data_IF_592154360645
#
_entry.id   IF_592154360645
#
_cell.length_a   1.000
_cell.length_b   1.000
_cell.length_c   1.000
_cell.angle_alpha   90.00
_cell.angle_beta   90.00
_cell.angle_gamma   90.00
#
_symmetry.space_group_name_H-M   'P 1'
#
loop_
_entity.id
_entity.type
_entity.pdbx_description
1 polymer ?
#
# COMPACT_ATOMS: atom_id res chain seq x y z
N UNK A 1 -1.87 1.94 -29.92
CA UNK A 1 -2.74 1.84 -28.73
C UNK A 1 -1.68 2.49 -27.82
N UNK A 2 -2.31 3.74 -27.49
CA UNK A 2 -1.83 4.78 -26.12
C UNK A 2 -1.92 4.19 -24.58
N UNK A 3 -0.69 3.19 -24.38
CA UNK A 3 -0.41 2.83 -22.72
C UNK A 3 -0.47 3.97 -22.07
N UNK A 4 -1.18 5.11 -21.77
CA UNK A 4 -1.63 5.86 -20.81
C UNK A 4 -2.15 5.13 -19.79
N UNK A 5 -1.31 4.93 -18.65
CA UNK A 5 -2.51 4.37 -17.37
C UNK A 5 -2.91 3.08 -17.22
N UNK A 6 -2.41 1.98 -17.35
CA UNK A 6 -2.50 0.72 -16.81
C UNK A 6 -3.06 0.88 -15.51
N UNK A 7 -3.95 0.14 -14.81
CA UNK A 7 -4.06 0.45 -13.57
C UNK A 7 -3.20 -0.62 -12.39
N UNK A 8 -3.24 -0.53 -11.59
CA UNK A 8 -2.49 -1.59 -10.40
C UNK A 8 -3.20 -2.51 -10.31
N UNK A 9 -3.11 -4.11 -10.96
CA UNK A 9 -3.92 -5.36 -10.58
C UNK A 9 -4.18 -4.96 -9.02
N UNK A 10 -5.44 -6.23 -8.80
CA UNK A 10 -5.85 -6.03 -7.64
C UNK A 10 -5.06 -7.37 -6.38
N UNK A 11 -3.95 -8.46 -7.66
CA UNK A 11 -3.71 -8.95 -6.77
C UNK A 11 -2.25 -8.59 -6.19
N UNK A 12 -1.82 -7.52 -7.20
CA UNK A 12 -0.43 -7.37 -7.09
C UNK A 12 -0.89 -5.85 -5.53
N UNK A 13 -2.29 -5.55 -5.44
CA UNK A 13 -2.31 -4.55 -4.24
C UNK A 13 -2.50 -5.27 -3.21
N UNK A 14 -3.10 -6.76 -3.15
CA UNK A 14 -3.03 -7.36 -2.02
C UNK A 14 -1.75 -8.12 -1.53
N UNK A 15 -0.92 -8.32 -2.78
CA UNK A 15 1.04 -8.70 -2.19
C UNK A 15 1.31 -6.96 -1.02
N UNK A 16 0.86 -6.19 -2.25
CA UNK A 16 1.84 -4.50 -1.39
C UNK A 16 0.85 -4.31 0.21
N UNK A 17 -0.37 -4.70 -0.04
CA UNK A 17 -0.86 -4.55 1.20
C UNK A 17 -0.46 -5.63 2.51
N UNK A 18 -0.23 -6.36 1.76
CA UNK A 18 0.21 -7.61 3.33
C UNK A 18 1.72 -7.68 3.24
N UNK A 19 2.49 -7.05 2.69
CA UNK A 19 3.88 -6.45 3.00
C UNK A 19 3.97 -5.75 3.82
N UNK A 20 3.20 -4.83 3.45
CA UNK A 20 3.08 -3.04 4.59
C UNK A 20 2.56 -3.86 5.93
N UNK A 21 1.20 -4.71 5.92
CA UNK A 21 0.87 -5.47 7.07
C UNK A 21 1.87 -6.19 7.93
N UNK A 22 2.78 -6.64 7.16
CA UNK A 22 4.01 -7.52 8.05
C UNK A 22 5.14 -6.24 8.10
N UNK A 23 5.63 -5.80 8.04
CA UNK A 23 6.23 -4.30 8.17
C UNK A 23 5.55 -3.48 9.97
N UNK A 24 3.94 -3.45 9.81
CA UNK A 24 3.72 -3.28 10.96
C UNK A 24 3.29 -4.06 12.15
N UNK A 25 3.47 -5.25 11.73
CA UNK A 25 3.65 -6.61 13.05
C UNK A 25 4.99 -6.66 13.32
N UNK A 26 6.23 -6.02 12.40
CA UNK A 26 7.83 -5.83 12.79
C UNK A 26 7.68 -4.96 14.21
N UNK A 27 7.23 -3.36 13.87
CA UNK A 27 7.00 -2.65 14.81
C UNK A 27 6.32 -2.63 16.06
N UNK A 28 5.48 -3.63 16.20
CA UNK A 28 4.30 -4.19 17.16
C UNK A 28 5.08 -5.33 17.72
N UNK A 29 6.03 -6.56 17.12
CA UNK A 29 6.69 -7.29 17.31
C UNK A 29 7.90 -7.39 17.19
N UNK A 30 8.66 -6.61 17.00
CA UNK A 30 10.32 -6.52 16.61
C UNK A 30 10.56 -7.97 17.07
N UNK A 31 11.54 -8.68 16.03
CA UNK A 31 12.26 -10.19 16.60
C UNK A 31 13.39 -9.74 17.23
N UNK A 32 13.40 -9.99 18.63
CA UNK A 32 14.19 -9.65 20.03
C UNK A 32 15.66 -10.86 19.41
N UNK A 33 16.75 -10.17 18.76
CA UNK A 33 17.98 -10.74 18.87
C UNK A 33 19.10 -10.31 18.03
N UNK A 34 20.25 -10.94 18.29
CA UNK A 34 20.97 -9.98 16.98
C UNK A 34 21.42 -10.03 15.61
N UNK A 35 21.62 -9.39 14.77
CA UNK A 35 21.98 -9.24 13.63
C UNK A 35 22.10 -10.80 13.23
N UNK A 36 22.69 -11.66 13.81
CA UNK A 36 23.51 -12.73 13.40
C UNK A 36 22.32 -13.84 13.32
N UNK A 37 20.93 -13.86 14.00
CA UNK A 37 20.02 -14.55 13.53
C UNK A 37 19.23 -15.04 12.05
N UNK A 38 18.23 -15.62 12.33
CA UNK A 38 17.96 -16.00 10.63
C UNK A 38 16.80 -14.94 10.57
N UNK A 39 16.91 -14.43 9.45
CA UNK A 39 15.86 -13.65 8.79
C UNK A 39 14.58 -14.77 8.57
N UNK A 40 13.61 -14.47 9.80
CA UNK A 40 12.26 -14.48 10.04
C UNK A 40 10.95 -13.84 9.51
N UNK A 41 9.98 -14.39 9.01
CA UNK A 41 8.88 -13.73 8.44
C UNK A 41 8.11 -12.89 9.67
N UNK A 42 7.76 -11.54 10.17
CA UNK A 42 7.24 -10.80 10.84
C UNK A 42 5.85 -11.59 11.10
N UNK A 43 5.74 -12.83 12.50
CA UNK A 43 4.40 -12.52 12.94
C UNK A 43 4.09 -12.02 14.16
N UNK A 44 2.58 -12.23 14.20
CA UNK A 44 2.18 -11.52 15.45
C UNK A 44 2.37 -12.81 16.66
N UNK A 45 3.20 -12.96 17.73
CA UNK A 45 3.25 -13.35 18.80
C UNK A 45 2.70 -13.69 20.02
N UNK A 46 1.90 -14.59 20.22
CA UNK A 46 0.81 -14.59 21.26
C UNK A 46 0.78 -14.11 22.35
N UNK A 47 2.85 -14.38 23.07
CA UNK A 47 3.18 -14.55 24.09
C UNK A 47 3.61 -13.37 24.55
N UNK A 48 3.57 -12.41 23.96
CA UNK A 48 4.46 -10.88 24.00
C UNK A 48 3.26 -9.98 23.25
N UNK A 49 3.30 -8.42 24.27
CA UNK A 49 2.39 -7.44 23.88
C UNK A 49 2.85 -6.89 23.03
N UNK A 50 1.55 -5.90 22.41
CA UNK A 50 2.58 -4.84 20.97
C UNK A 50 3.32 -3.82 21.80
N UNK A 51 4.81 -3.68 21.33
CA UNK A 51 5.06 -2.73 21.43
C UNK A 51 4.55 -1.14 20.80
N UNK A 52 4.54 0.00 21.67
CA UNK A 52 3.50 1.31 21.29
C UNK A 52 4.22 2.30 20.44
N UNK A 53 5.23 1.63 19.58
CA UNK A 53 5.68 1.98 18.29
C UNK A 53 5.08 2.82 17.30
N UNK A 54 4.93 4.14 16.95
CA UNK A 54 4.05 4.56 16.05
C UNK A 54 5.50 4.99 14.91
N UNK A 55 5.53 4.98 13.62
CA UNK A 55 6.56 5.60 12.29
C UNK A 55 6.06 7.28 12.47
N UNK A 56 4.77 7.44 12.75
CA UNK A 56 4.28 8.83 12.67
C UNK A 56 4.59 10.00 11.23
N UNK A 57 5.41 9.01 10.24
CA UNK A 57 5.40 9.73 8.96
C UNK A 57 5.55 9.18 8.16
N UNK A 58 5.03 8.35 7.98
CA UNK A 58 4.73 6.93 7.08
C UNK A 58 3.93 7.39 5.81
N UNK A 59 4.06 7.94 4.70
CA UNK A 59 3.38 8.08 3.49
C UNK A 59 4.49 7.17 2.33
N UNK A 60 3.74 7.78 1.21
CA UNK A 60 4.34 7.43 0.12
C UNK A 60 6.09 6.98 -1.14
N UNK A 61 6.41 8.65 -0.35
CA UNK A 61 7.95 8.98 -0.13
C UNK A 61 8.50 8.14 0.83
N UNK A 62 8.13 7.61 2.00
CA UNK A 62 8.86 6.75 2.68
C UNK A 62 9.13 5.28 3.08
N UNK A 63 8.67 4.82 1.77
CA UNK A 63 8.26 3.73 1.21
C UNK A 63 9.40 3.56 0.07
N UNK A 64 10.44 2.21 -0.08
CA UNK A 64 11.32 1.75 -1.02
C UNK A 64 10.98 0.75 -1.29
N UNK A 65 11.44 0.74 -2.96
CA UNK A 65 10.93 -0.59 -3.52
C UNK A 65 12.00 -1.70 -3.26
N UNK A 66 11.85 -2.82 -2.65
CA UNK A 66 13.21 -4.11 -2.82
C UNK A 66 12.97 -4.94 -3.68
N UNK A 67 13.74 -5.95 -3.37
CA UNK A 67 14.06 -6.84 -4.58
C UNK A 67 12.97 -7.10 -5.36
N UNK A 68 12.38 -8.05 -5.93
CA UNK A 68 11.81 -9.23 -6.67
C UNK A 68 11.76 -10.59 -6.30
N UNK A 69 11.01 -11.13 -5.91
CA UNK A 69 11.09 -12.79 -4.98
C UNK A 69 9.84 -13.06 -5.77
N UNK A 70 10.18 -13.83 -7.36
CA UNK A 70 8.95 -14.56 -7.94
C UNK A 70 8.58 -16.20 -6.94
N UNK A 71 9.58 -16.38 -6.63
CA UNK A 71 9.55 -17.87 -5.25
C UNK A 71 8.54 -17.56 -4.50
N UNK A 72 8.81 -16.22 -3.59
CA UNK A 72 7.99 -15.69 -2.03
C UNK A 72 6.85 -15.71 -3.00
N UNK A 73 5.23 -16.83 -2.03
CA UNK A 73 4.35 -16.50 -2.49
C UNK A 73 3.98 -15.10 -2.06
N UNK A 74 4.24 -14.48 -0.98
CA UNK A 74 3.70 -12.80 -0.54
C UNK A 74 4.15 -12.02 -1.58
N UNK A 75 5.40 -12.32 -2.04
CA UNK A 75 5.94 -11.07 -3.05
C UNK A 75 6.45 -11.33 -4.55
N UNK A 76 5.29 -12.81 -4.79
CA UNK A 76 5.88 -13.18 -6.14
C UNK A 76 5.08 -11.94 -7.23
N UNK A 77 4.08 -11.16 -7.04
CA UNK A 77 3.23 -10.24 -8.18
C UNK A 77 3.60 -8.51 -7.28
N UNK A 78 4.51 -8.67 -6.52
CA UNK A 78 4.69 -7.42 -6.04
C UNK A 78 6.02 -6.95 -5.82
N UNK A 79 6.96 -5.69 -5.72
CA UNK A 79 8.08 -5.38 -5.44
C UNK A 79 8.25 -6.19 -3.50
N UNK A 80 9.32 -6.12 -2.59
CA UNK A 80 9.28 -6.08 -1.60
C UNK A 80 8.90 -4.59 -0.95
N UNK A 81 8.37 -4.03 -0.25
CA UNK A 81 7.73 -2.74 -0.04
C UNK A 81 8.52 -2.31 1.58
N UNK A 82 9.33 -1.77 1.27
CA UNK A 82 10.58 -1.26 2.43
C UNK A 82 10.36 0.42 3.12
N UNK A 83 9.49 0.07 4.28
CA UNK A 83 9.52 1.76 5.22
C UNK A 83 10.82 2.19 5.18
N UNK A 84 10.80 3.66 5.15
CA UNK A 84 12.16 4.26 5.23
C UNK A 84 11.99 5.37 6.41
N UNK A 85 12.73 5.59 6.89
CA UNK A 85 12.82 7.38 7.44
C UNK A 85 11.99 7.07 8.96
N UNK A 86 12.66 6.42 10.17
CA UNK A 86 12.00 6.41 11.62
C UNK A 86 12.33 7.66 12.02
N UNK A 87 12.94 8.72 11.56
CA UNK A 87 13.18 9.89 11.87
C UNK A 87 12.58 10.57 13.07
N UNK A 88 11.03 10.30 12.80
CA UNK A 88 9.76 10.75 13.52
C UNK A 88 9.18 9.58 14.47
N UNK A 89 9.83 8.49 14.16
CA UNK A 89 9.61 7.27 14.80
C UNK A 89 9.90 7.25 16.20
N UNK A 90 8.25 7.13 17.27
CA UNK A 90 8.31 7.50 18.21
C UNK A 90 7.68 6.27 19.37
N UNK A 91 8.38 5.35 20.30
CA UNK A 91 7.54 4.99 21.46
C UNK A 91 6.90 5.63 22.08
N UNK A 92 4.88 5.76 22.27
CA UNK A 92 4.36 6.42 22.77
C UNK A 92 4.20 5.48 24.17
N UNK A 93 4.89 5.49 25.21
CA UNK A 93 4.42 4.91 26.48
C UNK A 93 3.11 5.60 26.83
N UNK A 94 2.75 6.42 26.43
CA UNK A 94 1.57 6.89 27.34
C UNK A 94 0.15 6.86 26.75
N UNK A 95 0.93 6.60 25.49
CA UNK A 95 -0.78 6.21 24.32
C UNK A 95 -1.17 4.62 24.60
N UNK A 96 -2.65 4.71 24.80
CA UNK A 96 -3.19 3.06 24.71
C UNK A 96 -2.14 2.57 23.25
N UNK A 97 -2.19 1.32 23.86
CA UNK A 97 -1.29 -0.01 22.67
C UNK A 97 -2.11 0.35 21.36
N UNK A 98 -3.32 0.14 21.43
CA UNK A 98 -4.68 0.39 20.48
C UNK A 98 -4.62 1.47 19.70
N UNK A 99 -4.34 2.36 20.04
CA UNK A 99 -4.17 3.73 19.79
C UNK A 99 -3.09 3.84 18.85
N UNK A 100 -1.35 3.48 19.67
CA UNK A 100 -0.38 2.95 18.30
C UNK A 100 -0.74 2.41 17.16
N UNK A 101 -0.97 0.81 17.55
CA UNK A 101 -1.26 0.20 16.57
C UNK A 101 -2.46 0.70 15.18
N UNK A 102 -3.10 1.09 15.81
CA UNK A 102 -4.34 1.51 14.66
C UNK A 102 -4.06 2.89 14.16
N UNK A 103 -3.23 3.95 14.60
CA UNK A 103 -2.34 4.94 14.02
C UNK A 103 -1.43 4.25 12.72
N UNK A 104 -0.89 2.97 12.97
CA UNK A 104 -0.06 2.63 11.66
C UNK A 104 -0.84 1.58 10.80
N UNK A 105 -2.08 1.78 11.54
CA UNK A 105 -3.21 0.90 10.26
C UNK A 105 -3.67 1.92 9.72
N UNK A 106 -3.77 2.94 9.87
CA UNK A 106 -4.69 4.49 9.10
C UNK A 106 -3.57 4.83 8.16
N UNK A 107 -2.30 4.61 8.07
CA UNK A 107 -1.60 5.01 7.11
C UNK A 107 -0.95 3.88 6.51
N UNK A 108 -1.49 2.96 6.54
CA UNK A 108 -0.58 1.69 5.37
C UNK A 108 -2.30 2.13 4.61
N UNK A 109 -3.47 2.08 5.39
CA UNK A 109 -4.84 2.52 4.47
C UNK A 109 -4.40 3.99 3.41
N UNK A 110 -3.86 4.79 3.87
CA UNK A 110 -3.48 6.07 3.01
C UNK A 110 -2.59 5.45 2.25
N UNK A 111 -1.61 4.28 2.24
CA UNK A 111 -0.23 4.29 0.62
C UNK A 111 -1.17 3.84 -0.33
N UNK A 112 -2.31 2.39 0.59
CA UNK A 112 -3.16 1.91 -0.04
C UNK A 112 -3.95 2.70 -1.40
N UNK A 113 -4.63 3.52 -0.88
CA UNK A 113 -5.38 4.62 -1.40
C UNK A 113 -4.49 5.94 -2.21
N UNK A 114 -2.90 5.92 -1.94
CA UNK A 114 -2.28 6.08 -3.15
C UNK A 114 -1.66 5.35 -4.30
N UNK A 115 -2.12 3.76 -4.09
CA UNK A 115 -1.92 2.77 -5.07
C UNK A 115 -2.63 2.62 -6.05
N UNK A 116 -3.71 2.76 -4.71
CA UNK A 116 -5.34 2.61 -6.57
C UNK A 116 -5.29 4.30 -6.94
N UNK A 117 -5.54 4.77 -6.44
CA UNK A 117 -5.50 6.41 -7.11
C UNK A 117 -4.47 6.60 -8.15
N UNK A 118 -3.14 5.97 -8.10
CA UNK A 118 -2.53 6.87 -8.75
C UNK A 118 -1.96 8.28 -8.68
N UNK A 119 -2.36 8.90 -7.11
CA UNK A 119 -2.24 10.55 -7.23
C UNK A 119 -1.00 10.48 -5.49
N UNK A 120 -0.37 11.63 -5.68
CA UNK A 120 0.66 11.40 -4.48
C UNK A 120 -0.14 12.52 -3.35
N UNK A 121 0.22 11.51 -1.97
CA UNK A 121 0.07 12.45 -0.71
C UNK A 121 1.17 13.45 -0.20
N UNK A 122 0.15 15.08 0.08
CA UNK A 122 -1.19 15.09 0.34
C UNK A 122 -2.43 15.71 -1.01
N UNK A 123 -2.78 14.93 -0.87
CA UNK A 123 -4.41 14.58 -1.94
C UNK A 123 -5.17 14.89 -0.21
N UNK A 124 -6.01 16.44 -1.06
CA UNK A 124 -7.18 16.70 0.08
C UNK A 124 -8.13 15.40 0.59
N UNK A 125 -7.86 15.19 1.66
CA UNK A 125 -8.51 14.14 2.65
C UNK A 125 -9.70 15.03 2.95
N UNK A 126 -10.37 14.21 2.90
CA UNK A 126 -12.10 14.16 3.82
C UNK A 126 -12.64 13.34 4.27
N UNK A 127 -13.56 14.11 5.49
CA UNK A 127 -14.64 13.42 5.91
C UNK A 127 -15.68 12.69 4.74
N UNK A 128 -15.63 11.54 4.27
CA UNK A 128 -16.49 10.67 3.78
C UNK A 128 -17.13 9.24 4.44
N UNK A 129 -18.32 9.59 4.08
CA UNK A 129 -19.32 8.72 4.66
C UNK A 129 -19.50 7.42 3.45
N UNK A 130 -19.30 5.94 3.34
CA UNK A 130 -19.06 5.61 2.74
C UNK A 130 -19.58 3.82 3.45
N UNK A 131 -19.97 2.92 2.62
CA UNK A 131 -21.12 1.85 2.73
C UNK A 131 -19.42 0.90 2.70
N UNK A 132 -19.44 0.04 3.34
CA UNK A 132 -18.59 -1.23 3.47
C UNK A 132 -19.20 -2.66 4.09
N UNK A 133 -18.92 -3.35 3.41
CA UNK A 133 -19.78 -4.76 4.08
C UNK A 133 -19.05 -4.84 5.89
N UNK A 134 -19.59 -5.62 6.40
CA UNK A 134 -19.47 -6.13 7.56
C UNK A 134 -19.39 -7.57 7.54
N UNK A 135 -19.19 -8.29 8.74
CA UNK A 135 -19.00 -9.51 8.60
C UNK A 135 -19.97 -10.29 8.26
N UNK A 136 -21.01 -10.29 8.08
CA UNK A 136 -22.38 -10.57 7.45
C UNK A 136 -22.95 -10.48 6.03
N UNK A 137 -21.44 -9.91 5.57
CA UNK A 137 -22.06 -8.95 4.25
C UNK A 137 -22.60 -8.16 4.45
N UNK A 138 -23.60 -7.44 4.99
CA UNK A 138 -24.67 -6.43 4.73
C UNK A 138 -23.37 -5.26 4.80
N UNK A 139 -24.04 -3.94 3.34
CA UNK A 139 -23.51 -2.77 3.58
C UNK A 139 -24.08 -1.68 5.12
N UNK A 140 -22.75 -1.40 5.47
CA UNK A 140 -23.05 -0.37 6.92
C UNK A 140 -22.45 0.80 6.63
N UNK A 141 -23.12 2.07 7.25
CA UNK A 141 -22.10 3.32 6.59
C UNK A 141 -20.82 3.04 7.26
N UNK A 142 -20.37 3.52 7.06
CA UNK A 142 -18.45 3.81 7.91
C UNK A 142 -18.24 5.20 7.40
N UNK A 143 -17.82 6.17 8.45
CA UNK A 143 -17.18 7.80 8.51
C UNK A 143 -15.77 7.21 8.36
N UNK A 144 -15.35 8.14 6.91
CA UNK A 144 -13.43 7.64 7.00
C UNK A 144 -12.90 8.47 6.64
N UNK A 145 -11.47 9.20 6.78
CA UNK A 145 -10.58 10.52 6.22
C UNK A 145 -10.01 9.39 5.01
N UNK A 146 -10.28 9.92 3.96
CA UNK A 146 -10.02 9.59 2.97
C UNK A 146 -10.19 10.18 1.57
N UNK A 147 -9.36 9.93 0.53
CA UNK A 147 -9.97 10.67 -1.10
C UNK A 147 -11.25 10.33 -1.56
N UNK A 148 -11.68 11.46 -1.66
CA UNK A 148 -12.91 11.21 -1.34
C UNK A 148 -13.89 10.65 -3.15
N UNK A 149 -12.72 10.25 -4.12
CA UNK A 149 -13.57 9.54 -5.19
C UNK A 149 -12.88 7.66 -5.22
N UNK A 150 -12.44 7.62 -4.08
CA UNK A 150 -11.97 6.71 -3.83
C UNK A 150 -13.09 5.36 -4.22
N UNK A 151 -14.34 5.59 -3.76
CA UNK A 151 -15.26 4.84 -4.22
C UNK A 151 -15.79 4.52 -5.56
N UNK A 152 -15.31 5.99 -6.38
CA UNK A 152 -15.59 5.80 -8.12
C UNK A 152 -14.76 4.85 -8.69
N UNK A 153 -13.85 3.96 -7.59
CA UNK A 153 -13.14 3.45 -8.76
C UNK A 153 -13.39 1.75 -8.74
N UNK A 154 -13.91 2.09 -10.22
CA UNK A 154 -14.62 0.99 -10.71
C UNK A 154 -13.65 -0.44 -10.34
N UNK A 155 -12.16 -0.63 -10.82
CA UNK A 155 -11.50 -1.58 -11.30
C UNK A 155 -11.04 -2.29 -9.82
N UNK A 156 -11.21 -1.73 -8.44
CA UNK A 156 -10.94 -2.49 -7.84
C UNK A 156 -11.77 -3.84 -7.07
N UNK A 157 -11.95 -4.35 -6.49
CA UNK A 157 -12.70 -5.61 -5.88
C UNK A 157 -13.45 -4.27 -4.45
N UNK A 158 -14.42 -5.34 -4.61
CA UNK A 158 -15.11 -4.47 -3.50
C UNK A 158 -14.43 -5.32 -1.71
N UNK A 159 -13.84 -6.11 -1.70
CA UNK A 159 -13.46 -6.92 -0.80
C UNK A 159 -11.97 -5.91 -0.63
N UNK A 160 -11.28 -5.44 -1.37
CA UNK A 160 -10.05 -5.00 -1.22
C UNK A 160 -10.49 -2.98 -0.63
N UNK A 161 -11.40 -2.48 -1.60
CA UNK A 161 -11.86 -1.44 -1.02
C UNK A 161 -12.33 -1.17 0.35
N UNK A 162 -13.26 -2.27 0.75
CA UNK A 162 -13.84 -2.25 2.05
C UNK A 162 -12.95 -2.51 2.99
N UNK A 163 -12.13 -3.11 2.93
CA UNK A 163 -10.24 -3.26 3.96
C UNK A 163 -9.78 -1.73 4.10
N UNK A 164 -9.42 -0.99 3.01
CA UNK A 164 -8.64 -0.05 2.56
C UNK A 164 -9.56 1.08 3.39
N UNK A 165 -10.95 1.16 3.64
CA UNK A 165 -11.83 1.96 3.89
C UNK A 165 -12.07 1.76 5.37
N UNK A 166 -12.04 0.76 5.66
CA UNK A 166 -11.94 0.35 7.38
C UNK A 166 -10.42 0.72 8.23
N UNK A 167 -9.28 0.75 7.70
CA UNK A 167 -7.94 1.00 7.64
C UNK A 167 -8.31 2.77 7.82
N UNK A 168 -8.89 3.66 7.23
CA UNK A 168 -8.93 5.03 7.37
C UNK A 168 -10.17 5.19 8.17
N UNK A 169 -11.19 4.64 8.98
CA UNK A 169 -12.05 5.27 9.94
C UNK A 169 -12.04 5.85 10.48
N UNK A 170 -12.75 6.83 10.74
CA UNK A 170 -12.24 8.01 11.80
C UNK A 170 -12.71 7.39 12.83
N UNK A 171 -13.16 6.56 13.45
CA UNK A 171 -13.41 5.93 14.95
C UNK A 171 -12.02 4.81 14.84
N UNK A 172 -11.35 4.89 15.45
CA UNK A 172 -9.90 3.66 15.45
C UNK A 172 -10.74 2.22 15.95
N UNK A 173 -11.88 2.37 16.48
CA UNK A 173 -12.19 1.06 16.87
C UNK A 173 -12.92 -0.13 15.76
N UNK A 174 -12.85 1.09 15.04
CA UNK A 174 -14.00 0.48 13.64
C UNK A 174 -12.90 -0.12 12.80
N UNK A 175 -11.35 0.69 13.12
CA UNK A 175 -10.05 -0.20 12.25
C UNK A 175 -9.67 -1.55 12.54
N UNK A 176 -9.51 -2.40 11.21
CA UNK A 176 -8.87 -3.76 12.07
C UNK A 176 -8.19 -4.05 12.72
N UNK A 177 -8.03 -5.50 13.10
CA UNK A 177 -6.54 -5.58 13.73
C UNK A 177 -5.46 -5.82 13.04
N UNK A 178 -4.09 -6.43 13.62
CA UNK A 178 -3.56 -6.96 12.84
C UNK A 178 -3.40 -8.33 12.21
N UNK A 179 -4.02 -9.04 13.55
CA UNK A 179 -4.57 -10.23 13.29
C UNK A 179 -5.45 -10.32 11.26
N UNK A 180 -6.72 -9.17 12.14
CA UNK A 180 -7.27 -9.95 10.68
C UNK A 180 -6.40 -9.09 9.57
N UNK A 181 -6.09 -7.71 9.39
CA UNK A 181 -5.21 -7.57 8.08
C UNK A 181 -4.31 -8.64 8.02
N UNK A 182 -3.61 -9.15 9.02
CA UNK A 182 -2.65 -10.58 8.26
C UNK A 182 -3.49 -11.77 7.62
N UNK A 183 -4.34 -12.18 8.46
CA UNK A 183 -5.66 -12.82 7.61
C UNK A 183 -6.19 -12.66 6.43
N UNK A 184 -6.97 -11.89 6.62
CA UNK A 184 -7.49 -11.21 4.94
C UNK A 184 -6.54 -10.84 4.13
N UNK A 185 -5.64 -10.37 3.95
CA UNK A 185 -4.50 -10.12 2.99
C UNK A 185 -3.46 -11.49 3.07
N UNK A 186 -3.87 -11.84 3.63
CA UNK A 186 -2.78 -12.98 3.18
C UNK A 186 -3.41 -14.47 2.78
N UNK A 187 -5.08 -14.48 3.24
CA UNK A 187 -5.88 -15.32 2.21
C UNK A 187 -6.36 -14.74 0.82
N UNK A 188 -6.00 -13.72 0.65
CA UNK A 188 -6.14 -13.09 -0.44
C UNK A 188 -5.15 -13.25 -1.83
N UNK A 189 -3.75 -13.29 -1.43
CA UNK A 189 -2.34 -13.31 -1.75
C UNK A 189 -2.50 -14.97 -2.15
N UNK A 190 -3.19 -15.96 -1.02
CA UNK A 190 -2.50 -17.66 -1.15
C UNK A 190 -3.74 -18.19 -1.90
N UNK A 191 -5.05 -17.25 -2.28
CA UNK A 191 -5.80 -18.31 -2.66
C UNK A 191 -6.67 -17.44 -3.85
N UNK A 192 -6.25 -15.97 -3.99
CA UNK A 192 -6.73 -15.45 -5.18
C UNK A 192 -5.69 -15.87 -6.58
N UNK A 193 -6.95 -15.94 -7.52
CA UNK A 193 -6.41 -16.47 -9.03
C UNK A 193 -6.96 -15.45 -10.11
N UNK A 194 -6.67 -14.96 -10.56
CA UNK A 194 -6.98 -14.13 -11.97
C UNK A 194 -8.58 -13.83 -12.24
N UNK A 195 -9.27 -15.28 -12.53
CA UNK A 195 -10.36 -15.89 -12.52
C UNK A 195 -11.51 -14.90 -11.55
N UNK A 196 -10.79 -14.99 -10.37
CA UNK A 196 -12.04 -14.39 -9.30
C UNK A 196 -12.20 -12.72 -9.36
N UNK A 197 -11.51 -12.04 -10.69
CA UNK A 197 -11.66 -10.67 -10.77
C UNK A 197 -12.63 -10.69 -11.75
N UNK A 198 -13.03 -12.03 -12.74
CA UNK A 198 -14.21 -11.89 -13.66
C UNK A 198 -15.40 -10.90 -13.41
N UNK A 199 -15.82 -9.94 -14.39
CA UNK A 199 -17.15 -9.35 -13.84
C UNK A 199 -17.11 -7.90 -13.27
N UNK A 200 -15.72 -7.56 -13.34
CA UNK A 200 -15.40 -5.83 -12.56
C UNK A 200 -15.85 -5.24 -13.47
N UNK A 201 -16.60 -3.87 -13.71
CA UNK A 201 -16.83 -3.04 -14.88
C UNK A 201 -15.76 -2.86 -15.38
N UNK A 202 -15.45 -3.23 -16.77
CA UNK A 202 -14.13 -2.01 -17.59
C UNK A 202 -12.69 -2.67 -16.66
N UNK A 203 -12.69 -3.95 -16.50
CA UNK A 203 -12.11 -4.55 -16.03
C UNK A 203 -11.49 -5.84 -16.38
N UNK A 204 -10.30 -6.07 -17.03
CA UNK A 204 -10.53 -7.25 -17.47
C UNK A 204 -9.15 -8.47 -16.70
N UNK A 205 -10.35 -9.60 -16.67
CA UNK A 205 -9.14 -10.30 -15.61
C UNK A 205 -7.76 -11.22 -15.87
N UNK A 206 -7.59 -10.65 -17.42
CA UNK A 206 -6.45 -11.06 -18.02
C UNK A 206 -5.29 -10.30 -17.58
N UNK A 207 -5.26 -9.08 -16.71
CA UNK A 207 -4.59 -8.26 -16.12
C UNK A 207 -3.56 -8.61 -14.80
N UNK A 208 -5.16 -9.53 -13.97
CA UNK A 208 -4.34 -9.94 -13.27
C UNK A 208 -3.93 -11.28 -13.18
N UNK A 209 -3.37 -11.86 -14.49
CA UNK A 209 -2.59 -13.41 -14.82
C UNK A 209 -1.14 -12.82 -14.12
N UNK A 210 -0.59 -13.82 -13.83
CA UNK A 210 1.06 -13.90 -13.16
C UNK A 210 1.71 -13.32 -14.94
N UNK A 211 1.50 -13.86 -15.39
CA UNK A 211 2.48 -12.84 -16.89
C UNK A 211 2.15 -11.21 -16.82
N UNK A 212 0.72 -11.69 -16.64
CA UNK A 212 0.79 -9.80 -17.02
C UNK A 212 0.68 -8.67 -16.33
N UNK A 213 1.33 -9.29 -15.04
CA UNK A 213 1.69 -8.35 -13.52
C UNK A 213 3.08 -8.34 -14.01
N UNK A 214 3.62 -9.43 -13.69
CA UNK A 214 5.04 -9.26 -14.65
C UNK A 214 5.47 -8.38 -15.23
N UNK A 215 4.90 -8.41 -16.53
CA UNK A 215 5.35 -7.32 -17.49
C UNK A 215 5.01 -5.81 -17.05
N UNK A 216 4.06 -5.77 -16.09
CA UNK A 216 4.11 -4.81 -15.55
C UNK A 216 5.12 -4.20 -14.42
N UNK A 217 5.44 -5.12 -13.90
CA UNK A 217 6.85 -5.23 -12.85
C UNK A 217 7.91 -4.46 -13.70
N UNK A 218 7.85 -5.40 -14.80
CA UNK A 218 9.27 -5.09 -15.49
C UNK A 218 8.99 -3.86 -16.31
N UNK A 219 7.81 -3.34 -16.92
CA UNK A 219 7.93 -2.12 -18.00
C UNK A 219 7.84 -0.58 -16.83
N UNK A 220 7.34 -0.41 -15.90
CA UNK A 220 7.24 0.21 -14.19
C UNK A 220 8.62 0.41 -13.60
N UNK A 221 8.51 -0.70 -13.52
CA UNK A 221 10.02 -0.65 -12.30
C UNK A 221 11.40 -0.80 -12.91
N UNK A 222 11.80 -1.72 -13.73
CA UNK A 222 12.93 -2.17 -14.26
C UNK A 222 13.34 -1.66 -15.83
N UNK A 223 12.13 -0.98 -16.45
CA UNK A 223 12.33 -0.78 -17.80
C UNK A 223 12.00 1.02 -18.08
N UNK A 224 11.68 1.48 -16.60
CA UNK A 224 11.09 3.06 -16.53
C UNK A 224 11.85 3.80 -17.43
N UNK A 225 13.06 3.74 -17.67
CA UNK A 225 14.21 5.01 -18.98
C UNK A 225 13.35 4.22 -20.38
N UNK A 226 13.22 3.31 -20.84
CA UNK A 226 12.80 2.44 -21.91
C UNK A 226 11.58 3.44 -22.82
N UNK A 227 12.08 4.28 -23.82
CA UNK A 227 11.02 5.09 -23.77
C UNK A 227 10.74 4.06 -25.11
N UNK A 228 9.29 3.43 -25.23
CA UNK A 228 8.84 2.79 -26.62
C UNK A 228 9.09 3.86 -27.56
N UNK A 229 9.89 2.97 -28.79
CA UNK A 229 10.32 4.38 -29.97
C UNK A 229 9.25 4.79 -30.44
N UNK A 230 8.61 5.87 -30.26
CA UNK A 230 7.44 6.86 -30.76
C UNK A 230 6.97 7.83 -29.75
N UNK A 231 7.62 8.34 -28.44
CA UNK A 231 7.76 9.00 -27.34
C UNK A 231 8.47 10.05 -27.47
N UNK A 232 8.15 11.16 -27.84
CA UNK A 232 9.28 12.45 -27.59
C UNK A 232 9.72 12.47 -26.30
N UNK A 233 10.97 12.37 -26.24
CA UNK A 233 11.22 12.92 -24.98
C UNK A 233 11.10 14.16 -24.26
N UNK A 234 10.73 14.35 -23.16
CA UNK A 234 10.50 15.93 -22.69
C UNK A 234 11.93 15.95 -22.16
N UNK A 235 12.53 16.72 -22.85
CA UNK A 235 13.90 17.29 -22.37
C UNK A 235 13.55 18.00 -20.98
N UNK A 236 14.42 17.59 -19.93
CA UNK A 236 14.57 18.23 -18.81
C UNK A 236 15.04 19.60 -19.41
N UNK A 237 14.93 21.00 -18.62
CA UNK A 237 15.39 22.28 -18.97
C UNK A 237 17.00 22.18 -18.60
N UNK A 238 18.02 22.36 -19.31
CA UNK A 238 19.62 22.56 -18.88
C UNK A 238 19.39 23.41 -18.21
N UNK A 239 20.37 23.40 -16.99
CA UNK A 239 20.97 25.19 -16.29
C UNK A 239 20.95 25.84 -17.10
N UNK A 240 19.77 27.21 -16.83
CA UNK A 240 20.14 28.35 -17.39
C UNK A 240 21.55 28.71 -16.57
N UNK A 241 22.04 29.63 -18.09
CA UNK A 241 23.88 30.08 -17.55
C UNK A 241 23.27 31.17 -16.58
N UNK A 242 24.10 31.80 -15.64
CA UNK A 242 24.27 32.26 -14.80
C UNK A 242 24.24 33.75 -15.65
N UNK A 243 23.14 34.85 -15.36
CA UNK A 243 23.12 36.02 -15.98
C UNK A 243 24.51 36.89 -15.03
N UNK A 244 25.16 37.58 -15.94
CA UNK A 244 25.91 38.48 -15.17
C UNK A 244 25.85 39.72 -15.17
N UNK A 245 25.84 40.41 -14.04
CA UNK A 245 25.04 41.99 -13.59
C UNK A 245 26.24 42.77 -14.30
N UNK A 246 25.74 43.71 -14.63
CA UNK A 246 26.50 44.91 -15.39
C UNK A 246 26.76 45.30 -13.42
N UNK A 247 28.05 45.94 -13.75
CA UNK A 247 28.52 46.90 -12.33
C UNK A 247 27.93 48.05 -12.95
N UNK A 248 26.63 49.00 -12.16
CA UNK A 248 27.10 50.41 -11.99
C UNK A 248 26.87 50.69 -10.17
#
# INVERSE_FOLDING_TARGET
>A
MKDAGRQVPNRMLWSMFLCLTRARIAMSYPPWGSVANPIERESISPATAPLKLIHDDLHDENIMLGGLSHSDLEHRLAPILKPLDFGKAAQNPGADIDSAVKRNIQDIGKIMTTLVMRVYAPWAEQDVVVNVRDAQGLAVPLKVYTHPRLDEVSHISTDLKDLIFRCQSVDAQERPSLEELLQLCGNAVNNSVAQDYRGIPGYSSFWETDEAIRDLEQRVLLDADTVPATGRRRSLPGPQPATVSPNT
#
